data_IF_773330948519
#
_entry.id   IF_773330948519
#
_cell.length_a   1.000
_cell.length_b   1.000
_cell.length_c   1.000
_cell.angle_alpha   90.00
_cell.angle_beta   90.00
_cell.angle_gamma   90.00
#
_symmetry.space_group_name_H-M   'P 1'
#
loop_
_entity.id
_entity.type
_entity.pdbx_description
1 polymer ?
#
# COMPACT_ATOMS: atom_id res chain seq x y z
N UNK A 1 7.71 0.35 -13.03
CA UNK A 1 7.76 1.68 -14.24
C UNK A 1 8.07 2.74 -13.40
N UNK A 2 9.38 3.32 -13.93
CA UNK A 2 9.86 5.12 -13.35
C UNK A 2 8.49 5.92 -14.32
N UNK A 3 8.30 6.71 -13.42
CA UNK A 3 7.36 8.15 -14.10
C UNK A 3 7.89 9.18 -13.90
N UNK A 4 8.24 10.33 -14.86
CA UNK A 4 8.42 11.36 -14.78
C UNK A 4 7.74 12.67 -14.44
N UNK A 5 7.07 13.05 -13.38
CA UNK A 5 6.15 13.99 -12.73
C UNK A 5 6.44 14.61 -11.78
N UNK A 6 6.97 15.97 -12.19
CA UNK A 6 7.45 16.83 -11.75
C UNK A 6 6.73 17.34 -10.32
N UNK A 7 5.62 17.59 -10.66
CA UNK A 7 4.70 18.24 -9.67
C UNK A 7 4.09 17.33 -8.95
N UNK A 8 3.75 15.99 -9.30
CA UNK A 8 3.38 15.09 -8.41
C UNK A 8 4.14 14.42 -7.63
N UNK A 9 5.34 14.37 -7.95
CA UNK A 9 6.57 13.53 -7.02
C UNK A 9 7.06 14.53 -6.08
N UNK A 10 7.21 15.81 -6.46
CA UNK A 10 7.44 16.73 -5.02
C UNK A 10 6.43 16.72 -4.04
N UNK A 11 5.03 16.46 -4.31
CA UNK A 11 3.92 16.57 -3.06
C UNK A 11 3.37 15.06 -2.67
N UNK A 12 3.68 13.94 -3.49
CA UNK A 12 3.86 12.75 -2.95
C UNK A 12 4.33 12.38 -1.47
N UNK A 13 2.80 11.48 -0.86
CA UNK A 13 4.47 11.29 0.28
C UNK A 13 3.50 9.05 0.35
N UNK A 14 4.41 8.53 1.21
CA UNK A 14 4.29 7.43 1.51
C UNK A 14 2.70 7.08 1.59
N UNK A 15 2.31 5.59 1.18
CA UNK A 15 0.86 4.94 1.47
C UNK A 15 -0.33 6.32 -0.04
N UNK A 16 -0.11 7.06 -0.48
CA UNK A 16 -0.41 7.51 -1.49
C UNK A 16 -0.63 6.83 -2.74
N UNK A 17 -1.26 6.76 -3.84
CA UNK A 17 -1.54 6.50 -5.55
C UNK A 17 -1.35 7.43 -6.39
N UNK A 18 -1.42 7.00 -7.74
CA UNK A 18 -1.63 8.08 -8.40
C UNK A 18 -2.69 7.38 -9.31
N UNK A 19 -3.39 7.45 -10.39
CA UNK A 19 -4.79 7.33 -11.46
C UNK A 19 -3.39 7.23 -12.57
N UNK A 20 -3.80 6.09 -13.57
CA UNK A 20 -2.94 5.74 -14.80
C UNK A 20 -3.89 5.76 -15.80
N UNK A 21 -4.17 6.44 -17.09
CA UNK A 21 -4.92 6.75 -17.71
C UNK A 21 -4.00 5.78 -19.22
N UNK A 22 -5.12 4.99 -19.43
CA UNK A 22 -4.65 4.47 -21.23
C UNK A 22 -5.34 5.16 -21.71
N UNK A 23 -4.36 4.61 -23.51
CA UNK A 23 -4.36 5.46 -24.49
C UNK A 23 -6.01 4.97 -25.21
N UNK A 24 -6.28 4.05 -24.73
CA UNK A 24 -7.38 3.07 -25.31
C UNK A 24 -8.73 4.21 -24.73
N UNK A 25 -9.31 4.39 -25.90
CA UNK A 25 -10.31 5.17 -25.86
C UNK A 25 -11.66 4.72 -25.32
N UNK A 26 -11.65 3.61 -25.63
CA UNK A 26 -12.58 2.61 -25.40
C UNK A 26 -12.74 2.28 -23.37
N UNK A 27 -11.75 2.54 -22.82
CA UNK A 27 -11.29 2.34 -21.72
C UNK A 27 -10.67 3.42 -20.80
N UNK A 28 -12.33 4.11 -20.06
CA UNK A 28 -12.05 5.75 -19.96
C UNK A 28 -11.87 5.86 -18.42
N UNK A 29 -11.96 4.64 -17.54
CA UNK A 29 -11.48 4.08 -16.05
C UNK A 29 -9.89 4.34 -16.05
N UNK A 30 -9.72 5.08 -15.69
CA UNK A 30 -8.01 5.26 -14.85
C UNK A 30 -7.56 3.99 -13.96
N UNK A 31 -6.70 3.71 -14.09
CA UNK A 31 -5.99 2.51 -13.06
C UNK A 31 -5.21 2.92 -11.86
N UNK A 32 -5.98 2.99 -10.45
CA UNK A 32 -5.06 3.51 -9.42
C UNK A 32 -3.82 2.51 -8.93
N UNK A 33 -2.59 3.31 -9.00
CA UNK A 33 -1.75 2.19 -8.76
C UNK A 33 -0.84 2.92 -7.73
N UNK A 34 -0.51 2.27 -6.30
CA UNK A 34 0.06 3.01 -5.52
C UNK A 34 1.62 3.28 -5.96
N UNK A 35 1.88 4.28 -5.15
CA UNK A 35 3.33 4.88 -5.44
C UNK A 35 4.51 4.19 -4.53
N UNK A 36 5.59 3.31 -5.06
CA UNK A 36 6.27 2.61 -4.29
C UNK A 36 7.46 3.20 -4.25
N UNK A 37 8.06 4.12 -4.65
CA UNK A 37 8.66 5.18 -4.46
C UNK A 37 8.94 6.48 -4.82
N UNK A 38 9.39 7.75 -4.28
CA UNK A 38 9.38 8.79 -4.47
C UNK A 38 11.26 9.26 -5.16
N UNK A 39 11.13 9.97 -5.83
CA UNK A 39 12.46 10.54 -6.08
C UNK A 39 12.09 12.20 -7.01
N UNK A 40 13.23 12.68 -6.74
CA UNK A 40 13.41 14.46 -6.62
C UNK A 40 11.84 15.15 -8.06
N UNK A 41 11.61 14.29 -9.47
CA UNK A 41 10.89 14.45 -10.01
C UNK A 41 10.23 13.12 -10.37
N UNK A 42 10.57 11.80 -10.24
CA UNK A 42 9.80 10.76 -10.56
C UNK A 42 9.30 10.00 -9.49
N UNK A 43 8.19 9.37 -10.42
CA UNK A 43 7.61 8.11 -8.92
C UNK A 43 8.06 7.09 -9.77
N UNK A 44 8.26 5.91 -8.79
CA UNK A 44 8.04 4.57 -9.29
C UNK A 44 7.19 3.65 -8.75
N UNK A 45 5.98 3.48 -9.74
CA UNK A 45 5.12 2.16 -9.18
C UNK A 45 5.32 0.90 -9.57
N UNK A 46 4.87 0.16 -8.94
CA UNK A 46 4.85 -1.97 -9.43
C UNK A 46 3.68 -2.10 -9.02
N UNK A 47 3.26 -2.87 -10.12
CA UNK A 47 1.70 -2.92 -10.28
C UNK A 47 1.86 -4.79 -10.84
N UNK A 48 1.01 -5.31 -10.48
CA UNK A 48 0.79 -6.75 -11.51
C UNK A 48 0.29 -6.75 -12.77
N UNK A 49 0.20 -7.56 -13.83
CA UNK A 49 -0.43 -7.26 -14.51
C UNK A 49 -1.50 -8.05 -14.52
N UNK A 50 -2.97 -7.85 -14.29
CA UNK A 50 -3.93 -8.37 -14.13
C UNK A 50 -5.15 -7.72 -15.73
N UNK A 51 -4.92 -7.02 -16.19
CA UNK A 51 -6.27 -6.96 -16.99
C UNK A 51 -5.49 -6.09 -18.57
N UNK A 52 -6.10 -5.50 -19.13
CA UNK A 52 -6.01 -4.68 -20.42
C UNK A 52 -4.92 -3.56 -20.33
N UNK A 53 -5.51 -3.14 -19.16
CA UNK A 53 -5.04 -1.52 -18.87
C UNK A 53 -3.08 -1.42 -18.83
N UNK A 54 -2.56 -2.86 -17.45
CA UNK A 54 -2.05 -2.96 -16.84
C UNK A 54 -1.44 -3.65 -17.81
N UNK A 55 -1.80 -4.69 -18.90
CA UNK A 55 -1.08 -5.18 -20.04
C UNK A 55 -0.35 -4.34 -21.20
N UNK A 56 -1.08 -3.21 -21.69
CA UNK A 56 -0.71 -1.64 -21.89
C UNK A 56 0.48 -0.94 -21.47
N UNK A 57 0.31 -1.11 -19.97
CA UNK A 57 1.72 -0.35 -19.37
C UNK A 57 2.95 -0.99 -19.28
N UNK A 58 2.72 -2.20 -19.47
CA UNK A 58 3.69 -3.54 -19.86
C UNK A 58 4.57 -3.00 -21.10
N UNK A 59 4.02 -2.88 -21.89
CA UNK A 59 4.38 -2.97 -22.90
C UNK A 59 5.03 -1.45 -23.88
N UNK A 60 4.74 -0.40 -22.37
CA UNK A 60 5.30 0.76 -22.80
C UNK A 60 6.96 0.92 -22.72
N UNK A 61 7.42 1.46 -23.34
CA UNK A 61 9.20 1.88 -23.75
C UNK A 61 9.63 2.92 -22.78
N UNK A 62 10.87 3.27 -22.93
CA UNK A 62 11.27 4.48 -21.86
C UNK A 62 10.94 5.89 -23.02
N UNK A 63 10.57 7.04 -22.74
CA UNK A 63 10.26 8.28 -22.62
C UNK A 63 9.13 7.90 -23.52
N UNK A 64 8.40 6.90 -23.76
CA UNK A 64 6.77 7.06 -23.83
C UNK A 64 6.17 7.72 -23.26
N UNK A 65 5.25 8.58 -23.61
CA UNK A 65 4.00 9.51 -22.27
C UNK A 65 3.12 8.79 -22.10
N UNK A 66 2.53 9.22 -20.81
CA UNK A 66 1.50 8.71 -20.10
C UNK A 66 0.83 9.87 -19.25
N UNK A 67 -0.55 9.63 -19.09
CA UNK A 67 -1.47 10.74 -18.66
C UNK A 67 -1.45 9.83 -17.04
N UNK A 68 -1.56 10.76 -16.03
CA UNK A 68 -1.78 10.47 -14.89
C UNK A 68 -1.94 11.90 -13.89
N UNK A 69 -3.35 11.19 -12.80
CA UNK A 69 -3.70 12.02 -12.29
C UNK A 69 -3.21 11.76 -10.47
N UNK A 70 -2.18 12.80 -9.91
CA UNK A 70 -2.01 12.24 -8.42
C UNK A 70 -1.36 14.13 -7.98
N UNK A 71 -0.69 13.37 -6.68
CA UNK A 71 -0.80 12.03 -5.98
C UNK A 71 -2.35 12.04 -5.32
N UNK A 72 -2.66 11.14 -5.22
CA UNK A 72 -3.95 10.85 -4.87
C UNK A 72 -4.39 10.16 -3.39
N UNK A 73 -5.39 10.59 -2.48
CA UNK A 73 -5.36 9.98 -1.10
C UNK A 73 -4.46 10.62 0.14
N UNK A 74 -4.56 9.72 0.77
CA UNK A 74 -4.32 10.10 2.27
C UNK A 74 -2.57 8.91 2.74
N UNK A 75 -1.81 10.00 2.94
CA UNK A 75 -0.49 8.50 2.77
C UNK A 75 -0.44 8.41 4.96
N UNK A 76 0.30 7.31 5.00
CA UNK A 76 1.13 7.26 6.24
C UNK A 76 0.81 8.46 7.08
N UNK A 77 0.38 8.25 8.56
CA UNK A 77 1.10 9.32 9.18
C UNK A 77 2.47 8.92 10.27
N UNK A 78 3.13 9.33 10.07
CA UNK A 78 4.59 9.13 10.69
C UNK A 78 4.96 9.16 11.65
N UNK A 79 5.31 8.09 12.38
CA UNK A 79 5.43 8.27 13.85
C UNK A 79 7.21 7.99 14.75
N UNK A 80 7.83 8.47 14.98
CA UNK A 80 8.94 8.19 15.81
C UNK A 80 8.99 7.31 17.12
N UNK A 81 8.42 6.01 16.56
CA UNK A 81 8.33 4.60 17.56
C UNK A 81 8.71 3.28 16.66
N UNK A 82 9.55 2.94 17.55
CA UNK A 82 9.88 1.47 16.88
C UNK A 82 8.41 0.63 16.05
N UNK A 83 8.99 0.50 15.18
CA UNK A 83 7.68 0.42 13.90
C UNK A 83 7.65 -1.23 13.38
N UNK A 84 6.29 -1.38 13.09
CA UNK A 84 6.08 -3.12 12.25
C UNK A 84 5.67 -2.41 11.46
N UNK A 85 6.30 -2.84 10.09
CA UNK A 85 5.42 -3.09 8.15
C UNK A 85 5.74 -3.98 7.90
N UNK A 86 4.13 -4.33 7.91
CA UNK A 86 3.67 -5.84 7.37
C UNK A 86 3.05 -5.64 6.31
N UNK A 87 3.55 -6.25 5.04
CA UNK A 87 3.37 -6.32 3.66
C UNK A 87 3.58 -7.39 2.71
N UNK A 88 2.50 -7.55 2.15
CA UNK A 88 1.67 -9.31 1.53
C UNK A 88 1.74 -8.75 0.40
N UNK A 89 1.99 -9.81 -0.73
CA UNK A 89 2.00 -9.67 -2.06
C UNK A 89 2.25 -8.38 -3.08
N UNK A 90 0.95 -7.76 -3.96
CA UNK A 90 1.15 -6.37 -4.35
C UNK A 90 0.78 -5.55 -3.03
N UNK A 91 0.67 -5.63 -2.17
CA UNK A 91 0.89 -4.62 -1.03
C UNK A 91 2.15 -4.22 -0.31
N UNK A 92 3.33 -5.05 -1.26
CA UNK A 92 5.02 -4.94 -0.80
C UNK A 92 5.28 -3.68 -1.65
N UNK A 93 4.86 -3.60 -2.94
CA UNK A 93 5.40 -1.87 -3.30
C UNK A 93 5.59 -0.82 -2.43
N UNK A 94 4.06 -0.60 -2.03
CA UNK A 94 3.66 0.76 -1.64
C UNK A 94 4.00 1.07 -0.23
N UNK A 95 4.93 -0.13 0.64
CA UNK A 95 5.32 0.29 1.79
C UNK A 95 6.88 0.33 1.70
N UNK A 96 7.59 0.34 0.96
CA UNK A 96 9.24 0.83 0.48
C UNK A 96 9.02 2.04 0.58
N UNK A 97 8.98 3.33 0.04
CA UNK A 97 8.80 4.52 0.52
C UNK A 97 8.65 5.06 1.70
N UNK A 98 7.52 4.41 2.55
CA UNK A 98 7.04 4.50 3.69
C UNK A 98 8.58 3.81 4.81
N UNK A 99 9.07 2.44 4.42
CA UNK A 99 10.67 2.21 5.22
C UNK A 99 11.57 2.91 5.14
N UNK A 100 11.77 3.58 3.63
CA UNK A 100 12.63 4.96 3.56
C UNK A 100 12.61 5.85 4.67
N UNK A 101 11.24 6.32 4.85
CA UNK A 101 11.27 8.06 5.14
C UNK A 101 11.34 7.80 6.75
N UNK A 102 10.98 6.62 7.45
CA UNK A 102 11.04 6.39 8.61
C UNK A 102 12.26 6.16 9.08
N UNK A 103 12.05 6.87 10.32
CA UNK A 103 14.09 7.17 10.71
C UNK A 103 14.01 6.25 12.15
N UNK A 104 12.63 5.97 12.52
CA UNK A 104 13.08 4.86 13.78
C UNK A 104 13.60 3.87 13.56
N UNK A 105 13.35 2.77 14.17
CA UNK A 105 13.97 1.46 14.67
C UNK A 105 13.00 0.44 13.82
N UNK A 106 12.82 -0.62 13.02
CA UNK A 106 11.78 -0.75 12.45
C UNK A 106 12.08 -2.21 11.93
N UNK A 107 11.16 -3.11 12.11
CA UNK A 107 11.21 -4.36 11.75
C UNK A 107 10.18 -4.60 10.20
N UNK A 108 10.41 -5.50 8.72
CA UNK A 108 9.98 -5.10 8.09
C UNK A 108 9.21 -6.62 7.54
N UNK A 109 8.28 -6.78 7.75
CA UNK A 109 7.74 -8.19 7.76
C UNK A 109 7.10 -8.27 6.33
N UNK A 110 7.57 -8.79 5.64
CA UNK A 110 7.28 -9.52 4.20
C UNK A 110 6.30 -11.01 3.97
N UNK A 111 5.42 -10.53 3.05
CA UNK A 111 4.66 -11.64 3.10
C UNK A 111 4.59 -12.30 1.31
N UNK A 112 5.63 -13.50 1.09
CA UNK A 112 5.30 -13.62 -0.91
C UNK A 112 4.45 -15.18 -1.11
N UNK A 113 4.22 -15.30 -1.66
CA UNK A 113 3.53 -17.05 -2.28
C UNK A 113 5.06 -17.69 -2.17
N UNK A 114 6.41 -17.15 -3.00
CA UNK A 114 7.00 -18.56 -3.13
C UNK A 114 8.49 -17.70 -2.69
N UNK A 115 9.38 -17.88 -3.59
CA UNK A 115 10.94 -17.31 -3.67
C UNK A 115 11.20 -16.06 -4.64
N UNK A 116 10.09 -16.08 -5.30
CA UNK A 116 9.73 -14.44 -6.38
C UNK A 116 9.40 -13.63 -4.82
N UNK A 117 10.77 -13.44 -4.66
CA UNK A 117 10.63 -12.14 -3.26
C UNK A 117 11.37 -10.71 -3.99
N UNK A 118 10.55 -9.92 -4.58
CA UNK A 118 10.66 -9.20 -5.48
C UNK A 118 10.63 -7.43 -4.29
N UNK A 119 11.82 -6.72 -4.18
CA UNK A 119 11.81 -5.60 -3.81
C UNK A 119 13.09 -5.50 -2.39
N UNK A 120 13.29 -7.32 -2.26
CA UNK A 120 13.73 -7.90 -0.70
C UNK A 120 15.06 -7.21 -0.38
N UNK A 121 15.72 -6.94 -1.45
CA UNK A 121 17.06 -5.96 -1.27
C UNK A 121 17.27 -4.58 -1.06
N UNK A 122 15.81 -3.87 -1.58
CA UNK A 122 16.19 -2.62 -1.35
C UNK A 122 15.16 -2.78 0.61
N UNK A 123 14.51 -3.53 0.81
CA UNK A 123 14.02 -3.43 2.08
C UNK A 123 15.25 -3.70 3.56
N UNK A 124 16.19 -4.71 2.72
CA UNK A 124 17.02 -4.87 3.35
C UNK A 124 18.34 -3.66 4.03
N UNK A 125 18.11 -2.83 2.87
CA UNK A 125 18.74 -1.44 3.09
C UNK A 125 17.92 -0.46 4.22
N UNK A 126 16.92 -0.82 4.55
CA UNK A 126 15.89 0.06 5.67
C UNK A 126 15.67 -0.28 6.54
N UNK A 127 16.33 -1.78 7.49
CA UNK A 127 15.71 -2.41 8.55
C UNK A 127 15.86 -3.54 8.53
N UNK A 128 15.60 -4.25 9.61
CA UNK A 128 15.73 -5.76 9.89
C UNK A 128 14.43 -6.25 8.97
N UNK A 129 14.75 -7.20 8.49
CA UNK A 129 14.07 -7.95 7.44
C UNK A 129 13.42 -9.35 7.83
N UNK A 130 12.04 -10.16 8.12
CA UNK A 130 11.68 -11.10 8.54
C UNK A 130 10.67 -11.23 7.39
N UNK A 131 10.95 -12.72 6.85
CA UNK A 131 10.23 -13.11 5.39
C UNK A 131 9.26 -14.21 5.75
N UNK A 132 7.95 -14.20 4.94
CA UNK A 132 7.01 -15.62 5.32
C UNK A 132 6.94 -15.81 3.69
N UNK A 133 6.99 -17.47 3.45
CA UNK A 133 6.13 -17.58 2.43
C UNK A 133 5.51 -18.96 2.65
N UNK A 134 4.54 -18.71 1.39
CA UNK A 134 3.37 -19.66 1.56
C UNK A 134 3.49 -21.32 1.42
N UNK A 135 4.72 -21.67 0.68
CA UNK A 135 5.31 -22.61 0.57
C UNK A 135 6.56 -23.16 1.07
N UNK A 136 7.12 -22.02 1.79
CA UNK A 136 8.21 -22.29 2.81
C UNK A 136 9.67 -22.09 2.14
N UNK A 137 9.71 -21.53 0.70
CA UNK A 137 10.85 -22.11 0.15
C UNK A 137 12.01 -21.32 0.82
N UNK A 138 11.50 -19.34 1.48
CA UNK A 138 12.27 -18.78 1.97
C UNK A 138 11.31 -18.02 3.37
N UNK A 139 12.65 -18.31 4.32
CA UNK A 139 12.04 -17.91 5.57
C UNK A 139 11.10 -18.62 6.50
N UNK A 140 9.88 -18.06 7.25
CA UNK A 140 8.58 -18.83 7.75
C UNK A 140 7.98 -19.30 6.87
N UNK A 141 7.76 -20.76 6.90
CA UNK A 141 6.77 -21.10 6.14
C UNK A 141 5.40 -20.85 6.68
N UNK A 142 4.25 -20.06 5.63
CA UNK A 142 2.91 -19.79 6.57
C UNK A 142 3.15 -18.07 5.75
N UNK A 143 2.31 -17.67 6.27
CA UNK A 143 2.09 -16.09 6.53
C UNK A 143 2.42 -14.93 7.51
N UNK A 144 1.98 -13.88 7.11
CA UNK A 144 2.91 -12.89 7.85
C UNK A 144 2.77 -12.98 9.80
N UNK A 145 1.48 -14.09 9.83
CA UNK A 145 1.16 -13.53 11.20
C UNK A 145 2.20 -14.73 11.90
N UNK A 146 2.12 -15.71 11.12
CA UNK A 146 3.19 -17.00 11.28
C UNK A 146 4.45 -16.92 11.47
N UNK A 147 5.11 -16.04 11.11
CA UNK A 147 6.65 -15.35 10.49
C UNK A 147 6.61 -13.75 12.13
N UNK A 148 5.45 -13.24 12.42
CA UNK A 148 5.42 -12.12 13.30
C UNK A 148 5.50 -12.91 14.86
N UNK A 149 5.10 -14.11 15.06
CA UNK A 149 4.93 -15.15 15.84
C UNK A 149 6.00 -15.75 16.06
N UNK A 150 6.69 -16.31 15.04
CA UNK A 150 8.07 -17.16 15.14
C UNK A 150 9.05 -16.18 15.48
N UNK A 151 9.42 -15.51 15.06
CA UNK A 151 10.42 -14.48 14.93
C UNK A 151 10.25 -13.18 16.28
N UNK A 152 8.46 -13.85 16.74
CA UNK A 152 8.55 -12.51 18.69
C UNK A 152 8.70 -11.07 18.05
N UNK A 153 7.96 -11.05 16.64
CA UNK A 153 8.12 -9.42 16.28
C UNK A 153 7.58 -7.94 16.95
N UNK A 154 8.10 -7.73 17.80
CA UNK A 154 7.55 -6.37 18.51
C UNK A 154 7.75 -4.93 18.31
N UNK A 155 6.65 -4.22 17.80
CA UNK A 155 6.69 -2.92 18.08
C UNK A 155 5.45 -2.08 18.48
N UNK A 156 5.65 -0.56 18.27
CA UNK A 156 4.79 0.68 19.15
C UNK A 156 4.01 1.11 18.26
N UNK A 157 4.59 0.70 16.71
CA UNK A 157 3.51 1.44 15.53
C UNK A 157 3.06 0.13 14.45
N UNK A 158 2.26 0.00 14.08
CA UNK A 158 2.02 -1.02 13.23
C UNK A 158 1.83 -0.16 11.82
N UNK A 159 1.98 -0.44 10.47
CA UNK A 159 1.95 0.01 9.33
C UNK A 159 1.87 -1.98 8.00
N UNK A 160 0.38 -1.07 7.57
CA UNK A 160 0.47 -2.69 6.80
C UNK A 160 -0.57 -2.35 5.58
N UNK A 161 -0.14 -2.93 4.38
CA UNK A 161 -0.75 -2.82 3.15
C UNK A 161 -0.77 -4.37 2.51
N UNK A 162 -1.89 -4.60 2.08
CA UNK A 162 -2.11 -6.62 1.60
C UNK A 162 -3.50 -6.59 1.24
N UNK A 163 -3.42 -7.93 1.21
CA UNK A 163 -5.02 -8.82 1.52
C UNK A 163 -6.13 -8.09 2.27
N UNK A 164 -7.35 -7.89 2.32
CA UNK A 164 -8.33 -7.80 3.60
C UNK A 164 -7.86 -8.75 4.24
N UNK A 165 -7.62 -10.28 4.10
CA UNK A 165 -7.51 -11.39 5.63
C UNK A 165 -6.80 -11.29 6.34
N UNK A 166 -5.38 -10.69 5.13
CA UNK A 166 -4.11 -10.32 5.75
C UNK A 166 -4.21 -8.99 7.04
N UNK A 167 -4.68 -8.22 6.62
CA UNK A 167 -4.96 -6.84 6.77
C UNK A 167 -5.96 -7.11 8.29
N UNK A 168 -6.83 -7.98 8.14
CA UNK A 168 -7.95 -8.39 9.34
C UNK A 168 -7.12 -8.60 10.49
N UNK A 169 -6.21 -9.84 9.91
CA UNK A 169 -5.30 -10.42 11.10
C UNK A 169 -4.49 -9.69 11.94
N UNK A 170 -3.65 -8.38 11.18
CA UNK A 170 -3.13 -6.84 11.16
C UNK A 170 -3.99 -6.06 12.37
N UNK A 171 -4.81 -6.23 12.05
CA UNK A 171 -5.74 -5.09 12.59
C UNK A 171 -6.35 -5.89 13.83
N UNK A 172 -6.78 -7.11 14.12
CA UNK A 172 -6.69 -7.87 15.83
C UNK A 172 -5.57 -7.93 16.32
N UNK A 173 -4.55 -8.21 15.44
CA UNK A 173 -3.15 -7.95 16.25
C UNK A 173 -2.95 -6.95 17.25
N UNK A 174 -2.83 -5.75 16.32
CA UNK A 174 -2.62 -4.31 16.75
C UNK A 174 -3.62 -4.22 17.75
N UNK A 175 -4.91 -4.55 17.75
CA UNK A 175 -5.91 -4.14 19.07
C UNK A 175 -5.70 -4.88 19.73
N UNK A 176 -5.45 -6.40 20.08
CA UNK A 176 -5.03 -7.06 21.46
C UNK A 176 -3.79 -6.70 21.64
N UNK A 177 -3.39 -5.95 21.48
CA UNK A 177 -1.91 -5.34 22.13
C UNK A 177 -1.90 -3.66 22.03
N UNK A 178 -3.10 -3.11 22.27
CA UNK A 178 -3.36 -2.13 22.22
C UNK A 178 -1.61 -0.85 21.21
N UNK A 179 -1.72 -1.74 20.51
CA UNK A 179 -0.74 -0.96 19.47
C UNK A 179 -1.39 -0.23 18.40
N UNK A 180 -1.03 1.52 17.75
CA UNK A 180 -1.56 2.39 16.72
C UNK A 180 -1.09 1.24 15.47
N UNK A 181 -2.23 1.24 14.89
CA UNK A 181 -2.43 0.49 13.30
C UNK A 181 -2.97 0.80 12.68
N UNK A 182 -2.00 1.64 11.71
CA UNK A 182 -2.52 2.05 10.40
C UNK A 182 -2.54 1.21 8.97
N UNK A 183 -2.87 0.87 8.52
CA UNK A 183 -4.04 0.18 7.61
C UNK A 183 -4.50 0.61 5.81
N UNK A 184 -3.40 0.08 4.68
CA UNK A 184 -4.11 0.86 3.64
C UNK A 184 -4.89 -0.15 2.61
N UNK A 185 -5.95 0.42 2.31
CA UNK A 185 -7.31 -0.39 1.75
C UNK A 185 -6.98 -0.10 0.14
N UNK A 186 -7.44 -1.40 -0.40
CA UNK A 186 -7.49 -1.42 -1.51
C UNK A 186 -9.52 -2.00 -2.02
N UNK A 187 -9.61 -0.97 -3.15
CA UNK A 187 -11.14 -1.05 -3.57
C UNK A 187 -11.23 -0.79 -5.03
N UNK A 188 -11.83 -1.06 -5.45
CA UNK A 188 -12.41 -0.86 -6.85
C UNK A 188 -12.81 0.71 -7.15
N UNK A 189 -12.19 1.36 -8.12
CA UNK A 189 -12.12 3.06 -7.81
C UNK A 189 -12.66 3.51 -9.64
N UNK A 190 -13.28 4.26 -9.50
CA UNK A 190 -13.72 4.81 -10.95
C UNK A 190 -12.88 6.22 -10.85
N UNK A 191 -13.52 7.08 -9.53
CA UNK A 191 -13.00 9.01 -10.35
C UNK A 191 -11.47 8.99 -9.46
N UNK A 192 -11.44 8.00 -8.62
CA UNK A 192 -9.88 8.66 -7.69
C UNK A 192 -10.14 9.65 -6.77
N UNK A 193 -11.03 10.29 -7.17
CA UNK A 193 -11.55 11.27 -5.93
C UNK A 193 -12.44 12.32 -5.01
N UNK A 194 -12.99 10.99 -4.94
CA UNK A 194 -14.44 11.07 -4.13
C UNK A 194 -15.58 11.29 -4.48
N UNK A 195 -16.22 11.42 -5.65
CA UNK A 195 -17.15 12.22 -6.21
C UNK A 195 -17.72 11.10 -6.78
N UNK A 196 -17.37 9.82 -7.24
CA UNK A 196 -18.54 8.72 -7.87
C UNK A 196 -19.08 7.79 -6.43
N UNK A 197 -18.35 7.68 -5.41
CA UNK A 197 -18.72 6.50 -4.33
C UNK A 197 -18.28 5.49 -4.41
N UNK A 198 -17.83 4.90 -5.89
CA UNK A 198 -17.55 3.65 -5.89
C UNK A 198 -16.45 2.65 -5.45
N UNK A 199 -15.64 3.36 -4.27
CA UNK A 199 -14.62 2.62 -3.50
C UNK A 199 -15.07 3.12 -2.03
N UNK A 200 -16.00 2.94 -1.56
CA UNK A 200 -16.10 2.94 -0.37
C UNK A 200 -15.92 1.94 0.83
N UNK A 201 -15.55 1.95 1.73
CA UNK A 201 -14.90 0.85 2.44
C UNK A 201 -16.33 1.20 3.94
N UNK A 202 -16.73 0.50 5.12
CA UNK A 202 -17.16 0.29 6.10
C UNK A 202 -16.42 1.23 7.30
N UNK A 203 -17.03 2.45 8.28
CA UNK A 203 -16.47 2.72 8.59
C UNK A 203 -17.16 2.25 10.60
N UNK A 204 -16.74 2.73 11.35
CA UNK A 204 -17.41 2.35 12.70
C UNK A 204 -17.97 4.23 13.16
N UNK A 205 -17.22 4.57 12.93
CA UNK A 205 -18.03 6.47 12.77
C UNK A 205 -18.69 6.51 11.70
N UNK A 206 -19.95 7.34 11.82
CA UNK A 206 -20.41 8.27 10.76
C UNK A 206 -20.06 9.07 10.56
N UNK A 207 -20.12 9.56 9.25
CA UNK A 207 -19.62 10.32 8.45
C UNK A 207 -20.03 12.12 8.48
N UNK A 208 -19.61 12.61 9.13
CA UNK A 208 -20.73 13.93 9.44
C UNK A 208 -21.13 14.78 8.26
N UNK A 209 -20.91 14.26 6.87
CA UNK A 209 -21.38 14.84 5.88
C UNK A 209 -22.66 14.00 5.09
N UNK A 210 -22.24 13.00 4.80
CA UNK A 210 -22.93 12.17 4.60
C UNK A 210 -24.22 10.86 5.75
N UNK A 211 -23.86 11.30 6.89
CA UNK A 211 -24.94 10.52 7.69
C UNK A 211 -24.75 9.07 7.60
N UNK A 212 -23.26 8.55 6.85
CA UNK A 212 -23.75 7.00 6.72
C UNK A 212 -22.27 6.62 7.05
N UNK A 213 -22.23 5.63 7.79
CA UNK A 213 -20.83 4.75 8.12
C UNK A 213 -19.93 4.09 7.33
N UNK A 214 -19.63 4.98 6.27
CA UNK A 214 -18.88 5.14 4.87
C UNK A 214 -17.56 5.94 5.25
N UNK A 215 -16.70 5.39 4.03
CA UNK A 215 -15.23 6.22 3.93
C UNK A 215 -15.38 5.52 2.17
N UNK A 216 -14.56 6.93 1.76
CA UNK A 216 -14.58 6.96 0.21
C UNK A 216 -12.72 6.31 0.14
N UNK A 217 -11.83 5.23 0.12
CA UNK A 217 -10.46 4.82 0.42
C UNK A 217 -9.66 5.85 -0.77
N UNK A 218 -10.43 6.49 -1.90
CA UNK A 218 -9.75 7.14 -2.95
C UNK A 218 -9.22 8.73 -2.31
N UNK A 219 -10.33 8.98 -1.61
CA UNK A 219 -10.14 10.47 -0.53
C UNK A 219 -9.92 10.73 0.65
N UNK A 220 -10.84 9.57 1.40
CA UNK A 220 -10.47 9.90 2.95
C UNK A 220 -9.45 8.83 3.25
N UNK A 221 -9.06 7.66 2.64
CA UNK A 221 -7.80 6.64 2.37
C UNK A 221 -7.19 7.40 1.50
N UNK A 222 -6.34 6.04 0.93
CA UNK A 222 -6.52 4.59 1.44
C UNK A 222 -5.97 4.27 2.56
N UNK A 223 -5.39 5.02 3.30
CA UNK A 223 -4.60 4.79 4.88
C UNK A 223 -5.77 4.87 5.89
N UNK A 224 -5.99 3.69 6.47
CA UNK A 224 -6.65 4.60 7.82
C UNK A 224 -6.00 4.09 9.03
N UNK A 225 -6.56 4.39 9.99
CA UNK A 225 -6.36 3.87 11.54
C UNK A 225 -7.27 2.74 11.61
N UNK A 226 -6.50 1.93 11.69
CA UNK A 226 -7.67 0.09 11.70
C UNK A 226 -8.35 -0.08 12.40
N UNK A 227 -8.82 0.55 13.51
CA UNK A 227 -10.12 0.80 14.51
C UNK A 227 -11.30 1.58 14.02
N UNK A 228 -10.88 2.61 12.57
CA UNK A 228 -12.22 2.99 12.32
C UNK A 228 -12.68 2.42 11.10
N UNK A 229 -12.16 1.13 10.79
CA UNK A 229 -13.10 0.83 9.77
C UNK A 229 -13.14 -0.80 10.02
N UNK A 230 -14.21 -0.99 8.81
CA UNK A 230 -14.27 -2.85 9.33
C UNK A 230 -13.91 -3.27 7.87
N UNK A 231 -13.27 -4.57 8.40
CA UNK A 231 -12.59 -5.52 7.17
C UNK A 231 -13.28 -6.82 7.22
#
# INVERSE_FOLDING_TARGET
MWIKTENIAKNARPGQFISIYTHDSSRLLPRPISICEISKDMLRVVYRVAGEGTRQFSEMKADDKIEVMGPLGNGYTLRDKKAVLIAGGIGVPPMLELAKQLKCDKTIVLGYRDKDTFLLDEFKKCGEVVIATEDGSIGTKGNVMDAIKEQNVTGEVIYSCGPKPMLKAVKEWGLSNNIETQISLEEKMACGIGACLACVCKTKNEDEHSHVHNARVCKDGPVFFAEEVEL
#
